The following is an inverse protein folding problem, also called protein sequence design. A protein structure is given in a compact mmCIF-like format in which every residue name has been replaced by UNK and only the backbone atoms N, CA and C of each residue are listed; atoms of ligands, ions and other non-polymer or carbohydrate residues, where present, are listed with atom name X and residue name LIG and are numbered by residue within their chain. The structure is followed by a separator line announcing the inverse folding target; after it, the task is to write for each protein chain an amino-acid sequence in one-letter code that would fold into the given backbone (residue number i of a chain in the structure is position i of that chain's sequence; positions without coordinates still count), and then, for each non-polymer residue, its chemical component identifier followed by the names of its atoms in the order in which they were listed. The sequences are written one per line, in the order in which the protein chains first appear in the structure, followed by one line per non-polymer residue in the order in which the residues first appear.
data_IF_909892697474
#
_entry.id   IF_909892697474
#
_cell.length_a   1.000
_cell.length_b   1.000
_cell.length_c   1.000
_cell.angle_alpha   90.00
_cell.angle_beta   90.00
_cell.angle_gamma   90.00
#
_symmetry.space_group_name_H-M   'P 1'
#
loop_
_entity.id
_entity.type
_entity.pdbx_description
1 polymer ?
#
# COMPACT_ATOMS: atom_id res chain seq x y z
N UNK A 1 7.48 7.40 9.04
CA UNK A 1 6.83 7.23 8.10
C UNK A 1 6.80 8.16 7.19
N UNK A 2 6.85 9.85 6.94
CA UNK A 2 6.60 10.19 5.99
C UNK A 2 7.99 10.79 5.15
N UNK A 3 9.05 10.20 5.60
CA UNK A 3 10.43 10.22 4.78
C UNK A 3 10.29 9.29 3.94
N UNK A 4 10.00 8.03 4.25
CA UNK A 4 9.91 7.11 3.44
C UNK A 4 8.93 7.64 2.16
N UNK A 5 7.60 7.79 2.52
CA UNK A 5 6.91 8.57 1.50
C UNK A 5 7.46 9.33 0.18
N UNK A 6 7.94 10.56 1.69
CA UNK A 6 8.73 11.60 0.93
C UNK A 6 10.24 10.98 -0.28
N UNK A 7 10.93 10.33 0.03
CA UNK A 7 11.70 9.40 -0.84
C UNK A 7 11.43 8.76 -1.97
N UNK A 8 10.03 8.11 -1.45
CA UNK A 8 9.39 7.71 -2.59
C UNK A 8 9.12 8.61 -4.15
N UNK A 9 8.20 9.44 -3.12
CA UNK A 9 8.13 11.09 -4.00
C UNK A 9 8.82 11.30 -4.76
N UNK A 10 10.06 11.45 -4.63
CA UNK A 10 10.83 12.06 -4.83
C UNK A 10 11.66 11.51 -6.02
N UNK A 11 11.91 9.99 -5.87
CA UNK A 11 12.56 8.87 -6.54
C UNK A 11 11.94 8.47 -8.34
N UNK A 12 10.15 8.97 -7.52
CA UNK A 12 9.34 8.43 -8.70
C UNK A 12 9.36 10.08 -9.86
N UNK A 13 9.07 11.34 -9.10
CA UNK A 13 9.80 12.39 -10.03
C UNK A 13 10.64 12.67 -10.35
N UNK A 14 12.23 11.71 -10.57
CA UNK A 14 13.53 11.58 -10.56
C UNK A 14 13.21 10.79 -11.92
N UNK A 15 12.87 9.62 -11.33
CA UNK A 15 13.29 8.53 -12.41
C UNK A 15 12.29 8.42 -13.41
N UNK A 16 10.84 8.98 -13.29
CA UNK A 16 9.62 8.61 -14.61
C UNK A 16 9.30 9.94 -15.03
N UNK A 17 8.89 9.72 -16.67
CA UNK A 17 8.23 10.65 -17.43
C UNK A 17 7.39 10.94 -16.53
N UNK A 18 7.15 12.47 -16.59
CA UNK A 18 6.39 13.17 -15.98
C UNK A 18 4.10 13.14 -16.06
N UNK A 19 4.22 12.07 -17.73
CA UNK A 19 2.79 11.87 -17.95
C UNK A 19 2.41 10.92 -17.16
N UNK A 20 3.40 9.80 -16.44
CA UNK A 20 2.69 8.55 -15.53
C UNK A 20 2.58 8.81 -14.30
N UNK A 21 3.56 9.73 -13.58
CA UNK A 21 3.08 10.36 -12.63
C UNK A 21 2.07 11.29 -12.50
N UNK A 22 1.47 12.11 -13.80
CA UNK A 22 0.36 13.42 -13.32
C UNK A 22 -1.15 12.73 -13.17
N UNK A 23 -0.83 11.58 -13.29
CA UNK A 23 -2.50 10.69 -13.09
C UNK A 23 -2.52 10.08 -11.81
N UNK A 24 -1.03 9.65 -11.36
CA UNK A 24 -1.34 9.15 -10.32
C UNK A 24 -1.27 10.04 -9.24
N UNK A 25 -0.49 11.20 -9.32
CA UNK A 25 -0.43 11.82 -8.28
C UNK A 25 -1.80 13.65 -8.19
N UNK A 26 -2.35 13.21 -9.70
CA UNK A 26 -4.13 13.75 -9.39
C UNK A 26 -4.50 13.07 -8.47
N UNK A 27 -4.46 12.33 -8.27
CA UNK A 27 -5.72 11.41 -7.47
C UNK A 27 -5.21 11.34 -6.25
N UNK A 28 -3.73 11.47 -5.86
CA UNK A 28 -3.24 11.41 -4.07
C UNK A 28 -3.26 13.15 -4.04
N UNK A 29 -3.32 14.52 -4.71
CA UNK A 29 -3.21 15.59 -4.39
C UNK A 29 -4.97 15.86 -4.19
N UNK A 30 -5.93 15.31 -4.64
CA UNK A 30 -7.24 15.75 -4.43
C UNK A 30 -7.77 15.14 -3.38
N UNK A 31 -7.09 14.21 -2.63
CA UNK A 31 -8.03 13.87 -1.46
C UNK A 31 -7.95 14.79 -0.15
N UNK A 32 -9.54 15.36 -0.56
CA UNK A 32 -10.03 15.97 0.50
C UNK A 32 -9.54 15.17 2.15
N UNK A 33 -9.09 15.92 2.93
CA UNK A 33 -9.39 15.28 4.38
C UNK A 33 -10.48 14.20 4.23
N UNK A 34 -10.44 12.98 5.08
CA UNK A 34 -11.44 11.80 4.70
C UNK A 34 -12.58 12.70 5.39
N UNK A 35 -13.70 12.41 4.81
CA UNK A 35 -15.46 12.76 6.00
C UNK A 35 -15.20 11.64 6.91
N UNK A 36 -15.76 11.96 7.77
CA UNK A 36 -16.09 10.85 9.22
C UNK A 36 -17.14 9.46 8.51
N UNK A 37 -17.86 9.82 7.57
CA UNK A 37 -18.65 8.60 6.62
C UNK A 37 -17.59 7.99 5.81
N UNK A 38 -16.24 8.38 5.56
CA UNK A 38 -15.33 7.58 4.84
C UNK A 38 -14.58 6.83 6.07
N UNK A 39 -14.03 7.48 6.72
CA UNK A 39 -13.65 6.79 7.68
C UNK A 39 -14.87 5.43 8.20
N UNK A 40 -16.12 5.77 8.68
CA UNK A 40 -16.86 4.19 9.14
C UNK A 40 -17.09 3.45 7.66
N UNK A 41 -17.06 3.95 6.53
CA UNK A 41 -16.89 2.94 5.57
C UNK A 41 -15.62 2.30 5.53
N UNK A 42 -14.96 3.26 5.35
CA UNK A 42 -13.62 2.11 5.43
C UNK A 42 -13.30 1.36 7.02
N UNK A 43 -13.50 2.05 8.12
CA UNK A 43 -13.44 1.02 9.46
C UNK A 43 -14.31 -0.49 9.57
N UNK A 44 -15.65 0.05 8.47
CA UNK A 44 -16.73 -1.04 8.69
C UNK A 44 -16.47 -2.04 7.43
N UNK A 45 -15.41 -1.39 6.39
CA UNK A 45 -15.70 -2.52 5.39
C UNK A 45 -14.73 -3.66 5.64
N UNK A 46 -15.69 -4.78 5.16
CA UNK A 46 -14.95 -6.48 5.42
C UNK A 46 -15.89 -6.52 4.27
N UNK A 47 -15.12 -8.09 3.98
CA UNK A 47 -15.13 -8.54 2.46
C UNK A 47 -16.43 -9.62 2.44
N UNK A 48 -17.33 -10.34 2.09
CA UNK A 48 -18.41 -10.91 1.79
C UNK A 48 -18.13 -12.01 2.91
N UNK A 49 -19.09 -12.48 3.41
CA UNK A 49 -19.09 -13.75 3.97
C UNK A 49 -17.92 -13.82 5.40
N UNK A 50 -17.42 -13.16 5.77
CA UNK A 50 -16.81 -12.64 7.07
C UNK A 50 -15.03 -13.65 6.70
N UNK A 51 -15.02 -13.84 5.17
CA UNK A 51 -13.45 -13.99 4.95
C UNK A 51 -12.19 -12.62 4.88
N UNK A 52 -11.44 -13.06 4.58
CA UNK A 52 -10.32 -12.03 4.29
C UNK A 52 -9.91 -11.38 2.72
N UNK A 53 -9.78 -10.07 3.01
CA UNK A 53 -9.21 -9.31 1.76
C UNK A 53 -7.82 -10.11 0.42
N UNK A 54 -7.03 -10.81 2.04
CA UNK A 54 -6.11 -11.64 1.51
C UNK A 54 -6.55 -13.00 0.53
N UNK A 55 -7.51 -13.96 1.50
CA UNK A 55 -7.99 -14.79 1.09
C UNK A 55 -8.76 -14.87 -0.18
N UNK A 56 -9.45 -13.88 -0.19
CA UNK A 56 -10.34 -13.58 -1.49
C UNK A 56 -9.35 -13.14 -2.66
N UNK A 57 -8.61 -12.84 -2.16
CA UNK A 57 -7.15 -12.10 -3.41
C UNK A 57 -6.71 -13.26 -3.93
N UNK A 58 -6.61 -14.10 -2.98
CA UNK A 58 -5.40 -15.45 -3.27
C UNK A 58 -6.38 -16.84 -3.84
N UNK A 59 -7.57 -16.85 -3.57
CA UNK A 59 -8.09 -17.76 -4.24
C UNK A 59 -8.73 -16.96 -5.67
N UNK A 60 -9.05 -15.68 -5.92
CA UNK A 60 -9.04 -15.22 -7.38
C UNK A 60 -7.89 -15.39 -8.05
N UNK A 61 -6.99 -15.41 -7.52
CA UNK A 61 -5.44 -15.64 -8.32
C UNK A 61 -5.29 -16.80 -8.50
N UNK A 62 -5.72 -18.13 -7.52
CA UNK A 62 -5.55 -19.56 -7.91
C UNK A 62 -6.10 -20.10 -9.43
N UNK A 63 -7.47 -19.37 -9.21
CA UNK A 63 -8.26 -19.67 -10.28
C UNK A 63 -7.91 -19.27 -12.15
N UNK A 64 -7.51 -18.23 -11.66
CA UNK A 64 -6.29 -17.67 -12.73
C UNK A 64 -5.04 -18.24 -13.25
N UNK A 65 -4.48 -18.66 -12.36
CA UNK A 65 -3.32 -19.34 -12.64
C UNK A 65 -2.97 -20.73 -12.10
N UNK A 66 -2.41 -21.65 -13.15
CA UNK A 66 -1.75 -22.94 -13.22
C UNK A 66 -0.60 -23.13 -12.96
N UNK A 67 -0.03 -22.32 -12.82
CA UNK A 67 1.70 -22.69 -12.75
C UNK A 67 2.10 -23.99 -11.75
N UNK A 68 2.63 -24.64 -11.24
CA UNK A 68 3.04 -25.74 -10.16
C UNK A 68 3.72 -24.40 -9.51
N UNK A 69 4.15 -23.74 -9.70
CA UNK A 69 4.85 -22.69 -8.67
C UNK A 69 4.23 -22.20 -7.55
N UNK A 70 3.26 -21.65 -8.35
CA UNK A 70 1.84 -21.06 -7.83
C UNK A 70 0.95 -21.20 -6.90
N UNK A 71 0.82 -22.66 -7.36
CA UNK A 71 -0.34 -24.10 -6.89
C UNK A 71 0.52 -24.20 -5.38
N UNK A 72 2.02 -24.54 -5.13
CA UNK A 72 2.53 -24.67 -4.74
C UNK A 72 2.69 -23.20 -2.70
N UNK A 73 2.91 -22.42 -3.80
CA UNK A 73 2.78 -21.05 -2.99
C UNK A 73 1.52 -21.04 -2.07
N UNK A 74 0.65 -21.02 -3.15
CA UNK A 74 -0.95 -20.98 -2.70
C UNK A 74 -1.00 -21.63 -1.20
N UNK A 75 -0.74 -23.46 -1.18
CA UNK A 75 -1.34 -24.68 -0.75
C UNK A 75 -0.14 -24.38 0.71
N UNK A 76 0.86 -23.58 0.50
CA UNK A 76 1.52 -22.95 1.76
C UNK A 76 1.13 -22.26 2.69
N UNK A 77 0.26 -21.14 1.68
CA UNK A 77 -0.27 -19.70 2.39
C UNK A 77 -1.31 -19.98 3.00
N UNK A 78 -1.91 -21.25 2.61
CA UNK A 78 -3.57 -21.74 2.90
C UNK A 78 -4.05 -21.83 4.44
N UNK A 79 -3.42 -22.16 5.16
CA UNK A 79 -3.19 -22.59 6.46
C UNK A 79 -2.92 -21.47 7.46
N UNK A 80 -2.83 -20.43 6.91
CA UNK A 80 -2.76 -19.10 7.55
C UNK A 80 -3.23 -17.88 7.53
N UNK A 81 -4.30 -17.87 6.85
CA UNK A 81 -5.25 -16.99 6.27
C UNK A 81 -6.46 -16.92 6.27
N UNK A 82 -6.79 -18.19 6.90
CA UNK A 82 -8.49 -18.59 7.27
C UNK A 82 -9.16 -17.54 8.19
N UNK A 83 -8.64 -16.94 8.77
CA UNK A 83 -9.28 -15.58 9.59
C UNK A 83 -8.41 -14.49 9.40
N UNK A 84 -8.93 -13.18 9.72
CA UNK A 84 -8.06 -12.23 10.47
C UNK A 84 -7.19 -12.25 11.34
N UNK A 85 -7.42 -13.03 12.21
CA UNK A 85 -6.57 -13.27 13.74
C UNK A 85 -5.53 -13.72 13.12
N UNK A 86 -5.66 -15.00 12.13
CA UNK A 86 -4.79 -15.75 11.47
C UNK A 86 -3.63 -15.04 10.93
N UNK A 87 -4.42 -14.15 10.09
CA UNK A 87 -3.56 -12.98 9.08
C UNK A 87 -2.58 -12.58 10.17
N UNK A 88 -3.13 -11.88 10.99
CA UNK A 88 -2.45 -10.61 12.19
C UNK A 88 -1.28 -11.70 13.04
N UNK A 89 -1.42 -12.57 13.38
CA UNK A 89 -0.75 -13.74 14.09
C UNK A 89 1.00 -14.09 13.26
N UNK A 90 0.06 -14.56 11.59
CA UNK A 90 1.54 -14.87 10.64
C UNK A 90 1.76 -13.91 9.90
N UNK A 91 1.17 -12.55 10.01
CA UNK A 91 1.70 -11.28 9.32
C UNK A 91 3.19 -11.39 8.66
N UNK A 92 4.08 -11.85 9.88
CA UNK A 92 5.77 -11.71 9.31
C UNK A 92 6.31 -12.85 8.60
N UNK A 93 5.13 -14.01 8.30
CA UNK A 93 5.75 -15.04 7.69
C UNK A 93 5.10 -14.38 6.38
N UNK A 94 3.85 -14.59 6.27
CA UNK A 94 3.20 -14.31 5.26
C UNK A 94 4.04 -13.03 4.43
N UNK A 95 4.17 -12.27 5.14
CA UNK A 95 4.74 -10.92 4.21
C UNK A 95 6.26 -11.33 3.94
N UNK A 96 6.87 -12.03 4.96
CA UNK A 96 8.28 -12.31 4.00
C UNK A 96 8.56 -13.74 3.12
N UNK A 97 7.24 -14.63 3.43
CA UNK A 97 7.02 -15.20 1.56
C UNK A 97 6.61 -14.47 0.66
N UNK A 98 5.75 -13.53 0.52
CA UNK A 98 5.35 -12.56 -0.76
C UNK A 98 6.87 -11.69 -0.94
N UNK A 99 7.41 -11.37 -0.24
CA UNK A 99 8.65 -10.58 -1.10
C UNK A 99 10.03 -11.51 -1.10
N UNK A 100 9.84 -12.32 -0.91
CA UNK A 100 11.02 -13.21 -1.47
C UNK A 100 10.62 -13.84 -2.81
N UNK A 101 9.38 -13.77 -3.10
CA UNK A 101 9.27 -13.99 -4.54
C UNK A 101 8.83 -12.70 -5.26
N UNK A 102 9.38 -11.68 -4.90
CA UNK A 102 8.89 -9.99 -5.29
C UNK A 102 10.98 -10.05 -6.07
N UNK A 103 10.62 -10.82 -7.34
CA UNK A 103 12.24 -10.54 -8.13
C UNK A 103 11.84 -10.97 -9.76
N UNK A 104 12.21 -9.89 -10.94
CA UNK A 104 12.47 -9.93 -11.99
C UNK A 104 12.21 -11.85 -12.38
N UNK A 105 13.24 -12.21 -12.21
CA UNK A 105 13.19 -13.50 -12.18
C UNK A 105 12.27 -14.50 -11.71
N UNK A 106 11.39 -14.12 -11.47
CA UNK A 106 10.50 -14.72 -10.38
C UNK A 106 9.56 -16.08 -11.20
N UNK A 107 9.02 -16.76 -10.81
CA UNK A 107 8.93 -18.26 -11.38
C UNK A 107 7.03 -17.75 -11.57
N UNK A 108 6.32 -16.83 -11.30
CA UNK A 108 5.43 -16.21 -11.90
C UNK A 108 5.42 -14.81 -12.36
N UNK A 109 4.11 -14.35 -12.64
CA UNK A 109 4.18 -12.94 -12.94
C UNK A 109 4.11 -12.32 -11.37
N UNK A 110 4.81 -10.64 -11.57
CA UNK A 110 4.77 -9.78 -10.34
C UNK A 110 3.64 -9.69 -10.04
N UNK A 111 2.64 -9.21 -11.06
CA UNK A 111 0.81 -8.55 -10.82
C UNK A 111 0.27 -9.59 -9.29
N UNK A 112 0.57 -10.83 -9.11
CA UNK A 112 0.07 -11.58 -8.32
C UNK A 112 0.33 -11.24 -6.85
N UNK A 113 1.67 -10.81 -7.32
CA UNK A 113 2.25 -10.99 -5.36
C UNK A 113 2.34 -9.48 -5.18
N UNK A 114 2.29 -8.81 -6.09
CA UNK A 114 2.18 -6.90 -5.79
C UNK A 114 0.17 -6.62 -5.55
N UNK A 115 -0.50 -7.25 -6.23
CA UNK A 115 -1.84 -7.62 -5.50
C UNK A 115 -2.15 -8.23 -4.18
N UNK A 116 -1.41 -9.19 -4.00
CA UNK A 116 -1.46 -9.62 -2.53
C UNK A 116 -0.72 -9.06 -1.36
N UNK A 117 0.25 -8.42 -1.77
CA UNK A 117 0.68 -7.09 -0.64
C UNK A 117 -0.29 -6.35 -0.40
N UNK A 118 -0.95 -5.78 -1.30
CA UNK A 118 -2.09 -4.60 -1.55
C UNK A 118 -3.36 -4.90 -0.63
N UNK A 119 -3.54 -6.36 -1.04
CA UNK A 119 -4.75 -6.84 0.09
C UNK A 119 -4.07 -7.65 1.12
N UNK A 120 -2.90 -7.73 2.10
CA UNK A 120 -2.56 -8.06 3.22
C UNK A 120 -2.72 -6.34 4.10
N UNK A 121 -2.12 -5.50 3.29
CA UNK A 121 -2.40 -4.18 3.58
C UNK A 121 -3.70 -3.74 4.16
N UNK A 122 -4.51 -4.27 3.42
CA UNK A 122 -6.32 -3.75 3.70
C UNK A 122 -6.80 -4.97 4.99
N UNK A 123 -6.22 -5.96 5.28
CA UNK A 123 -6.79 -6.98 6.48
C UNK A 123 -5.83 -6.62 7.84
N UNK A 124 -4.28 -5.87 7.82
CA UNK A 124 -3.89 -5.05 9.08
C UNK A 124 -4.05 -3.67 9.12
N UNK A 125 -4.06 -3.17 8.19
CA UNK A 125 -4.15 -1.58 8.25
C UNK A 125 -3.33 -1.58 8.77
N UNK A 126 -3.28 -0.60 10.52
CA UNK A 126 -2.05 -0.14 10.94
C UNK A 126 -1.38 -1.21 11.34
N UNK A 127 -1.74 -2.26 11.60
CA UNK A 127 -0.36 -3.30 11.65
C UNK A 127 0.32 -3.32 10.66
N UNK A 128 0.06 -3.13 9.62
CA UNK A 128 1.04 -2.58 8.27
C UNK A 128 1.95 -2.22 8.64
N UNK A 129 2.32 -0.85 9.27
CA UNK A 129 3.24 0.26 9.41
C UNK A 129 4.62 -0.36 9.56
N UNK A 130 4.64 -1.89 10.43
CA UNK A 130 6.57 -1.95 10.03
C UNK A 130 6.80 -2.51 9.10
N UNK A 131 6.05 -3.05 8.13
CA UNK A 131 6.63 -3.62 6.65
C UNK A 131 6.54 -2.53 5.91
N UNK A 132 6.21 -1.24 5.85
CA UNK A 132 6.76 -0.44 4.59
C UNK A 132 8.10 -0.46 4.12
N UNK A 133 9.38 -0.19 4.98
CA UNK A 133 10.61 -0.05 4.90
C UNK A 133 10.59 -0.74 4.02
N UNK A 134 10.36 -2.42 4.53
CA UNK A 134 10.48 -3.57 3.68
C UNK A 134 10.05 -3.94 2.25
N UNK A 135 8.65 -3.38 2.14
CA UNK A 135 7.77 -2.98 0.59
C UNK A 135 8.96 -1.95 0.06
N UNK A 136 8.60 -1.00 0.21
CA UNK A 136 9.57 0.22 -0.43
C UNK A 136 11.45 -0.67 -0.85
N UNK A 137 11.98 -0.89 -0.06
CA UNK A 137 13.20 -1.48 -0.17
C UNK A 137 12.92 -2.62 -1.44
N UNK A 138 12.20 -3.45 -1.44
CA UNK A 138 11.58 -4.45 -2.26
C UNK A 138 11.96 -3.98 -3.33
N UNK A 139 10.54 -3.27 -4.12
CA UNK A 139 10.09 -1.97 -4.69
C UNK A 139 10.90 -1.40 -5.48
N UNK A 140 12.36 -0.79 -4.72
CA UNK A 140 12.90 -0.03 -5.28
C UNK A 140 14.37 -1.47 -5.69
N UNK A 141 14.41 -2.11 -5.57
CA UNK A 141 15.43 -3.23 -6.00
C UNK A 141 14.79 -3.87 -7.40
N UNK A 142 13.98 -4.19 -6.99
CA UNK A 142 12.44 -4.78 -8.57
C UNK A 142 12.87 -3.68 -9.73
N UNK A 143 13.22 -2.34 -9.27
CA UNK A 143 12.61 -1.55 -10.71
C UNK A 143 14.42 -1.60 -11.03
N UNK A 144 15.30 -1.39 -9.82
CA UNK A 144 16.74 -1.20 -10.02
C UNK A 144 17.40 -2.98 -11.07
N UNK A 145 16.60 -3.64 -10.84
CA UNK A 145 16.79 -5.16 -11.33
C UNK A 145 15.96 -5.07 -12.95
N UNK A 146 15.53 -3.80 -13.58
CA UNK A 146 15.01 -4.42 -15.02
C UNK A 146 13.51 -3.64 -14.58
N UNK A 147 12.93 -3.57 -13.57
CA UNK A 147 11.70 -3.33 -13.73
C UNK A 147 11.15 -1.84 -14.34
N UNK A 148 12.08 -0.98 -14.50
CA UNK A 148 12.48 0.39 -14.82
C UNK A 148 11.80 0.49 -16.24
N UNK A 149 12.29 -0.65 -17.18
CA UNK A 149 12.01 -1.01 -18.77
C UNK A 149 10.84 -1.34 -19.37
N UNK A 150 10.02 -2.38 -18.07
CA UNK A 150 9.06 -2.48 -18.72
C UNK A 150 7.87 -1.28 -18.20
N UNK A 151 6.51 -1.25 -19.03
CA UNK A 151 5.89 -0.10 -18.50
C UNK A 151 5.14 -0.77 -17.88
N UNK A 152 4.74 -2.21 -17.99
CA UNK A 152 3.68 -3.18 -17.40
C UNK A 152 4.23 -3.59 -16.00
N UNK A 153 5.02 -3.96 -15.79
CA UNK A 153 6.08 -4.04 -14.31
C UNK A 153 5.78 -2.26 -13.28
N UNK A 154 5.69 -1.63 -14.23
CA UNK A 154 6.20 -0.07 -13.35
C UNK A 154 4.22 -0.23 -13.16
N UNK A 155 3.73 -0.17 -13.94
CA UNK A 155 2.10 0.03 -13.57
C UNK A 155 2.06 -0.64 -12.37
N UNK A 156 2.48 -2.14 -12.63
CA UNK A 156 1.74 -2.96 -11.88
C UNK A 156 2.41 -2.44 -10.12
N UNK A 157 3.21 -1.76 -9.83
CA UNK A 157 4.48 -1.58 -9.02
C UNK A 157 3.24 -0.09 -8.14
N UNK A 158 3.24 0.42 -9.17
CA UNK A 158 2.94 1.81 -8.74
C UNK A 158 1.02 1.53 -8.25
N UNK A 159 0.57 0.52 -9.20
CA UNK A 159 -0.68 0.34 -8.83
C UNK A 159 -0.83 -0.70 -7.07
N UNK A 160 -0.05 -0.91 -7.16
CA UNK A 160 -0.21 -1.57 -6.28
C UNK A 160 0.76 -1.06 -4.51
N UNK A 161 1.31 -0.13 -4.77
CA UNK A 161 2.02 0.70 -4.28
C UNK A 161 0.85 1.77 -3.63
N UNK A 162 0.31 2.22 -4.51
CA UNK A 162 -1.40 3.40 -4.50
C UNK A 162 -2.29 2.33 -3.16
N UNK A 163 -2.30 1.37 -3.72
CA UNK A 163 -3.52 0.40 -2.66
C UNK A 163 -2.87 0.72 -1.45
N UNK A 164 -1.72 0.20 -1.21
CA UNK A 164 -1.15 0.12 0.24
C UNK A 164 -1.47 1.15 1.35
N UNK A 165 -1.04 2.71 0.35
CA UNK A 165 -1.14 3.97 0.50
C UNK A 165 -2.50 4.50 1.19
N UNK A 166 -3.31 3.92 -0.11
CA UNK A 166 -4.44 4.37 -0.04
C UNK A 166 -5.43 3.55 1.97
N UNK A 167 -5.09 1.85 1.52
CA UNK A 167 -5.29 1.47 2.44
C UNK A 167 -4.60 2.35 4.20
N UNK A 168 -3.76 2.55 4.06
CA UNK A 168 -3.05 3.23 5.38
C UNK A 168 -3.45 5.07 5.49
N UNK A 169 -4.61 5.24 4.52
CA UNK A 169 -4.58 6.48 4.80
C UNK A 169 -4.77 7.14 6.27
N UNK A 170 -5.57 6.05 6.55
CA UNK A 170 -6.01 6.95 8.12
C UNK A 170 -4.96 6.49 9.30
N UNK A 171 -4.13 6.11 9.10
CA UNK A 171 -2.88 5.78 9.92
C UNK A 171 -1.81 6.93 10.26
N UNK A 172 -1.79 7.40 9.01
CA UNK A 172 -1.41 8.58 8.82
C UNK A 172 -1.63 9.71 9.09
N UNK A 173 -3.45 10.10 9.60
CA UNK A 173 -4.23 11.38 9.87
C UNK A 173 -3.89 11.21 11.43
N UNK A 174 -4.47 10.39 12.27
CA UNK A 174 -4.02 9.76 13.42
C UNK A 174 -2.28 10.16 14.20
N UNK A 175 -1.58 9.92 13.26
CA UNK A 175 -0.41 10.43 13.81
C UNK A 175 0.03 12.07 13.70
N UNK A 176 -0.38 12.76 12.99
CA UNK A 176 -0.56 13.59 12.89
C UNK A 176 -1.17 14.20 13.57
N UNK A 177 -2.51 13.92 14.14
CA UNK A 177 -3.40 14.65 15.13
C UNK A 177 -2.73 13.83 17.02
N UNK A 178 -2.07 13.16 16.60
CA UNK A 178 -1.34 12.93 18.03
C UNK A 178 -0.28 13.78 18.40
N UNK A 179 0.75 14.34 17.09
CA UNK A 179 2.13 14.81 17.14
C UNK A 179 1.13 16.25 17.72
N UNK A 180 0.25 16.69 16.94
CA UNK A 180 -0.42 17.95 16.84
C UNK A 180 -0.73 18.72 18.70
N UNK A 181 -1.45 17.49 19.08
CA UNK A 181 -2.00 17.11 20.32
C UNK A 181 -0.64 17.28 21.99
N UNK A 182 0.40 16.98 21.40
CA UNK A 182 1.44 16.52 22.01
C UNK A 182 2.29 18.17 21.95
N UNK A 183 2.56 18.88 21.06
CA UNK A 183 2.25 20.02 21.02
C UNK A 183 1.79 21.06 21.56
N UNK A 184 2.08 22.14 22.74
CA UNK A 184 1.63 23.02 23.19
C UNK A 184 1.73 24.67 22.21
N UNK A 185 1.00 24.63 21.15
CA UNK A 185 0.90 25.25 20.25
C UNK A 185 -0.99 25.79 19.66
N UNK A 186 -1.57 25.63 20.41
CA UNK A 186 -2.76 25.97 20.14
C UNK A 186 -3.13 27.62 20.30
N UNK A 187 -2.39 27.96 19.76
CA UNK A 187 -1.80 29.76 19.89
C UNK A 187 -1.36 30.17 18.60
N UNK A 188 -0.47 29.92 17.56
CA UNK A 188 -0.36 29.86 16.08
C UNK A 188 -1.29 29.11 14.94
N UNK A 189 -1.86 28.25 15.70
CA UNK A 189 -2.37 27.75 14.02
C UNK A 189 -3.66 28.79 13.46
N UNK A 190 -4.00 29.77 14.13
CA UNK A 190 -4.84 30.84 13.63
C UNK A 190 -4.44 31.40 12.41
N UNK A 191 -3.03 31.91 12.56
CA UNK A 191 -2.09 32.30 11.52
C UNK A 191 -2.28 31.68 10.39
N UNK A 192 -1.79 30.18 10.12
CA UNK A 192 -1.53 30.16 8.97
C UNK A 192 -2.81 29.20 8.68
N UNK A 193 -4.20 29.29 9.06
CA UNK A 193 -5.12 28.65 8.25
C UNK A 193 -5.55 29.83 7.29
N UNK A 194 -5.62 31.86 8.11
CA UNK A 194 -5.75 32.93 7.13
C UNK A 194 -4.56 33.34 6.25
N UNK A 195 -4.16 32.62 6.06
CA UNK A 195 -3.08 33.08 5.20
C UNK A 195 -3.32 31.95 3.63
N UNK A 196 -4.44 30.84 3.83
CA UNK A 196 -4.60 30.31 2.62
C UNK A 196 -5.98 30.83 1.45
N UNK A 197 -6.04 31.82 1.68
CA UNK A 197 -6.64 33.24 1.34
C UNK A 197 -5.73 33.97 0.80
N UNK A 198 -5.87 34.28 -0.70
CA UNK A 198 -4.91 35.11 -1.54
C UNK A 198 -3.75 35.24 -2.11
N UNK A 199 -3.55 35.00 -3.46
CA UNK A 199 -4.01 35.40 -4.52
C UNK A 199 -3.23 34.86 -5.90
N UNK A 200 -3.93 34.50 -6.78
CA UNK A 200 -3.70 34.00 -7.94
C UNK A 200 -2.76 35.55 -8.94
N UNK A 201 -1.64 35.30 -8.95
CA UNK A 201 -0.92 36.12 -10.15
C UNK A 201 -0.22 34.63 -10.78
#
# INVERSE_FOLDING_TARGET
MCFLVTKFIHWTTVCFPYNYLRSFWSFFYKLPGPRIEDVFAFVLDKPPNGSTFFKDCLVELRDQNTSADFISFFEDLLPYIQTRQSIVLYSEFIFSKLVSELQMEARFSLDPILRLIAALSRDLKDDFAPFLPRVVNSLVVLLNNGGQKDAETIEQIFTSWSEIIENLRFCFSRDIQGALRNTPVTLSMKKYQDRCHVRWI
#
